data_IF_254593125627
#
_entry.id   IF_254593125627
#
_cell.length_a   1.000
_cell.length_b   1.000
_cell.length_c   1.000
_cell.angle_alpha   90.00
_cell.angle_beta   90.00
_cell.angle_gamma   90.00
#
_symmetry.space_group_name_H-M   'P 1'
#
loop_
_entity.id
_entity.type
_entity.pdbx_description
1 polymer ?
#
# COMPACT_ATOMS: atom_id res chain seq x y z
N UNK A 1 30.54 -19.32 19.89
CA UNK A 1 30.00 -18.93 18.10
C UNK A 1 28.79 -18.20 18.35
N UNK A 2 28.84 -17.07 17.71
CA UNK A 2 28.25 -16.41 17.73
C UNK A 2 26.66 -16.25 16.49
N UNK A 3 25.45 -16.40 16.56
CA UNK A 3 24.30 -16.53 16.28
C UNK A 3 24.17 -16.43 14.72
N UNK A 4 24.91 -15.41 14.32
CA UNK A 4 25.36 -14.98 13.41
C UNK A 4 25.37 -15.66 12.46
N UNK A 5 26.37 -16.47 12.75
CA UNK A 5 27.69 -17.43 12.10
C UNK A 5 26.18 -18.59 11.19
N UNK A 6 25.44 -18.94 12.00
CA UNK A 6 24.39 -19.78 11.38
C UNK A 6 22.97 -19.44 10.54
N UNK A 7 22.71 -18.18 10.64
CA UNK A 7 21.38 -17.76 9.59
C UNK A 7 22.29 -17.64 8.09
N UNK A 8 23.87 -17.00 8.14
CA UNK A 8 23.74 -16.96 6.59
C UNK A 8 24.13 -17.96 5.61
N UNK A 9 23.99 -19.56 5.91
CA UNK A 9 24.18 -20.55 5.31
C UNK A 9 22.52 -21.14 4.85
N UNK A 10 21.80 -20.50 5.54
CA UNK A 10 20.17 -21.10 5.11
C UNK A 10 19.29 -20.21 3.90
N UNK A 11 20.04 -19.53 4.03
CA UNK A 11 19.52 -17.92 2.83
C UNK A 11 19.29 -18.92 1.55
N UNK A 12 20.19 -19.75 1.69
CA UNK A 12 20.66 -20.40 -0.06
C UNK A 12 19.35 -21.34 -1.04
N UNK A 13 18.87 -21.33 0.17
CA UNK A 13 17.21 -22.05 -0.30
C UNK A 13 15.91 -21.17 -0.70
N UNK A 14 16.29 -19.94 -0.01
CA UNK A 14 15.05 -18.79 -0.64
C UNK A 14 14.68 -18.24 -1.94
N UNK A 15 13.67 -18.50 -2.53
CA UNK A 15 14.25 -17.35 -3.96
C UNK A 15 14.00 -15.90 -3.80
N UNK A 16 13.18 -15.66 -2.52
CA UNK A 16 13.21 -14.53 -2.12
C UNK A 16 13.81 -13.94 -0.69
N UNK A 17 14.75 -13.31 0.00
CA UNK A 17 15.48 -12.88 1.35
C UNK A 17 14.82 -11.81 1.24
N UNK A 18 14.47 -10.88 1.91
CA UNK A 18 14.25 -9.52 2.41
C UNK A 18 14.34 -9.06 3.75
N UNK A 19 15.37 -8.21 4.38
CA UNK A 19 16.21 -8.01 5.55
C UNK A 19 15.28 -6.25 5.63
N UNK A 20 15.06 -5.57 7.03
CA UNK A 20 14.81 -4.72 7.08
C UNK A 20 14.99 -4.18 8.61
N UNK A 21 15.63 -3.02 9.40
CA UNK A 21 15.39 -2.59 10.39
C UNK A 21 14.15 -2.42 11.27
N UNK A 22 13.22 -1.98 10.48
CA UNK A 22 12.01 -1.08 10.75
C UNK A 22 10.64 -1.95 9.98
N UNK A 23 10.16 -3.15 10.84
CA UNK A 23 9.12 -3.49 10.34
C UNK A 23 7.84 -2.54 9.89
N UNK A 24 8.16 -1.23 10.87
CA UNK A 24 7.07 -0.25 10.11
C UNK A 24 6.96 0.54 9.27
N UNK A 25 8.27 0.36 8.36
CA UNK A 25 8.52 1.03 7.17
C UNK A 25 7.31 -0.15 6.36
N UNK A 26 7.25 -0.91 6.40
CA UNK A 26 6.20 -2.22 5.74
C UNK A 26 5.24 -1.94 6.00
N UNK A 27 5.07 -1.84 7.25
CA UNK A 27 3.54 -1.88 7.59
C UNK A 27 2.67 -0.77 7.85
N UNK A 28 2.94 0.01 7.54
CA UNK A 28 2.59 1.45 7.49
C UNK A 28 1.88 1.78 5.95
N UNK A 29 2.90 1.34 5.09
CA UNK A 29 2.82 0.98 3.47
C UNK A 29 1.82 0.08 3.44
N UNK A 30 1.57 -0.93 3.78
CA UNK A 30 0.20 -1.91 3.93
C UNK A 30 -0.64 -1.78 4.42
N UNK A 31 -0.68 -0.99 5.23
CA UNK A 31 -2.09 -0.50 6.20
C UNK A 31 -2.86 0.10 5.08
N UNK A 32 -1.96 1.11 4.37
CA UNK A 32 -2.51 2.18 3.37
C UNK A 32 -3.70 1.81 2.61
N UNK A 33 -3.56 -0.06 1.88
CA UNK A 33 -4.09 -0.65 1.16
C UNK A 33 -5.04 -1.80 1.71
N UNK A 34 -5.44 -1.91 2.72
CA UNK A 34 -6.15 -2.49 4.10
C UNK A 34 -7.48 -2.38 3.51
N UNK A 35 -7.80 -2.32 2.62
CA UNK A 35 -9.28 -2.77 2.70
C UNK A 35 -10.19 -4.22 2.01
N UNK A 36 -8.90 -5.17 1.71
CA UNK A 36 -9.42 -6.73 1.84
C UNK A 36 -8.47 -7.63 2.55
N UNK A 37 -8.76 -8.47 3.02
CA UNK A 37 -7.92 -9.97 3.62
C UNK A 37 -6.82 -9.97 2.95
N UNK A 38 -7.17 -10.02 1.43
CA UNK A 38 -5.98 -10.65 0.74
C UNK A 38 -5.45 -9.83 -0.28
N UNK A 39 -4.01 -9.64 -0.45
CA UNK A 39 -3.09 -8.96 -1.14
C UNK A 39 -2.56 -9.89 -2.29
N UNK A 40 -1.96 -9.63 -3.43
CA UNK A 40 -1.14 -10.21 -4.56
C UNK A 40 0.01 -9.59 -4.38
N UNK A 41 1.29 -10.47 -4.03
CA UNK A 41 2.54 -9.47 -3.91
C UNK A 41 3.17 -10.16 -4.94
N UNK A 42 3.84 -9.32 -6.00
CA UNK A 42 4.73 -9.20 -6.70
C UNK A 42 6.31 -8.70 -6.27
N UNK A 43 7.10 -10.26 -6.26
CA UNK A 43 8.41 -9.49 -5.47
C UNK A 43 9.50 -9.65 -7.03
N UNK A 44 10.16 -8.23 -7.43
CA UNK A 44 10.92 -8.71 -8.44
C UNK A 44 12.28 -7.88 -7.93
N UNK A 45 13.75 -8.20 -8.84
CA UNK A 45 15.03 -6.97 -8.21
C UNK A 45 14.59 -5.48 -8.15
N UNK A 46 13.58 -5.27 -8.62
CA UNK A 46 13.14 -3.49 -8.32
C UNK A 46 12.84 -3.19 -6.73
N UNK A 47 12.11 -4.55 -5.89
CA UNK A 47 11.53 -4.40 -5.55
C UNK A 47 10.00 -5.17 -4.71
N UNK A 48 9.14 -5.10 -3.71
CA UNK A 48 7.76 -5.48 -3.80
C UNK A 48 7.07 -4.55 -4.42
N UNK A 49 5.81 -5.18 -4.76
CA UNK A 49 4.96 -4.45 -5.12
C UNK A 49 3.27 -5.16 -4.62
N UNK A 50 2.44 -4.65 -3.86
CA UNK A 50 1.69 -5.26 -3.19
C UNK A 50 0.30 -5.21 -3.84
N UNK A 51 -0.45 -5.41 -4.41
CA UNK A 51 -2.22 -4.99 -4.52
C UNK A 51 -3.07 -5.82 -4.19
N UNK A 52 -3.88 -4.96 -3.87
CA UNK A 52 -5.31 -5.34 -3.28
C UNK A 52 -6.53 -4.79 -4.74
N UNK A 53 -7.51 -5.97 -5.15
CA UNK A 53 -8.11 -5.47 -5.45
C UNK A 53 -10.04 -6.02 -5.27
N UNK A 54 -10.66 -4.84 -5.46
CA UNK A 54 -12.53 -4.95 -4.73
C UNK A 54 -13.35 -5.14 -6.14
N UNK A 55 -13.75 -6.07 -6.70
CA UNK A 55 -15.35 -5.98 -7.72
C UNK A 55 -14.62 -5.53 -8.80
N UNK A 56 -13.37 -5.82 -8.95
CA UNK A 56 -12.78 -5.54 -10.46
C UNK A 56 -13.22 -3.99 -10.82
N UNK A 57 -13.56 -2.83 -9.68
CA UNK A 57 -14.00 -1.47 -9.86
C UNK A 57 -12.53 -1.27 -9.03
N UNK A 58 -12.16 -1.56 -8.32
CA UNK A 58 -10.97 -0.39 -7.25
C UNK A 58 -9.69 -1.47 -7.11
N UNK A 59 -8.68 -0.98 -7.12
CA UNK A 59 -7.22 -1.42 -7.18
C UNK A 59 -6.29 -0.82 -6.41
N UNK A 60 -6.01 -1.04 -5.24
CA UNK A 60 -4.49 -0.01 -4.52
C UNK A 60 -2.88 -1.37 -4.46
N UNK A 61 -2.29 -0.42 -5.14
CA UNK A 61 -0.75 -0.44 -5.25
C UNK A 61 -0.06 0.29 -4.35
N UNK A 62 0.76 -1.23 -3.25
CA UNK A 62 1.72 -0.39 -2.46
C UNK A 62 3.32 -0.84 -3.45
N UNK A 63 3.86 -0.01 -3.66
CA UNK A 63 5.14 -0.59 -4.57
C UNK A 63 6.53 0.15 -2.96
N UNK A 64 7.43 -1.14 -2.74
CA UNK A 64 8.18 -1.06 -1.33
C UNK A 64 9.65 -0.95 -2.71
N UNK A 65 10.38 -0.13 -2.96
CA UNK A 65 11.48 -0.28 -4.00
C UNK A 65 12.63 -1.53 -2.83
N UNK A 66 13.85 -1.76 -3.42
CA UNK A 66 14.59 -2.44 -2.85
C UNK A 66 15.23 -1.89 -1.86
N UNK A 67 15.72 -0.56 -2.55
CA UNK A 67 16.67 0.88 -1.41
C UNK A 67 16.05 0.86 -0.20
N UNK A 68 15.11 -0.10 0.26
CA UNK A 68 13.84 0.43 1.51
C UNK A 68 14.69 -1.06 2.59
N UNK A 69 15.05 -1.81 1.80
CA UNK A 69 15.51 -2.66 2.61
C UNK A 69 17.20 -3.07 2.85
N UNK A 70 17.46 -3.27 3.71
CA UNK A 70 19.40 -3.53 3.83
C UNK A 70 20.00 -4.86 3.51
N UNK A 71 18.95 -5.46 2.75
CA UNK A 71 19.14 -6.81 1.73
C UNK A 71 18.01 -7.17 1.74
N UNK A 72 18.19 -7.17 0.14
CA UNK A 72 17.26 -7.28 -0.48
C UNK A 72 17.37 -8.48 -1.69
N UNK A 73 17.42 -9.86 -1.95
CA UNK A 73 17.99 -10.91 -2.54
C UNK A 73 16.91 -11.55 -3.70
N UNK A 74 16.83 -11.52 -4.79
CA UNK A 74 15.64 -11.90 -5.68
C UNK A 74 15.98 -13.33 -6.71
N UNK A 75 15.88 -14.16 -6.81
CA UNK A 75 16.94 -15.51 -7.77
C UNK A 75 15.97 -15.64 -9.04
N UNK A 76 14.93 -15.16 -8.78
CA UNK A 76 13.72 -15.38 -10.18
C UNK A 76 13.51 -14.08 -10.77
N UNK A 77 12.92 -13.22 -11.90
CA UNK A 77 12.68 -12.72 -13.12
C UNK A 77 11.61 -11.80 -11.74
N UNK A 78 10.59 -12.68 -11.78
CA UNK A 78 9.25 -12.54 -10.74
C UNK A 78 8.79 -13.48 -10.02
N UNK A 79 8.77 -13.16 -8.86
CA UNK A 79 7.68 -14.21 -7.97
C UNK A 79 6.60 -13.78 -7.75
N UNK A 80 5.74 -14.55 -7.75
CA UNK A 80 4.23 -13.89 -7.49
C UNK A 80 3.32 -14.98 -6.69
N UNK A 81 2.55 -14.40 -5.39
CA UNK A 81 2.13 -15.31 -4.64
C UNK A 81 0.79 -14.51 -4.29
N UNK A 82 -0.38 -14.73 -3.60
CA UNK A 82 -1.32 -14.09 -2.75
C UNK A 82 -1.28 -14.92 -1.15
N UNK A 83 -1.70 -13.96 -0.61
CA UNK A 83 -1.58 -13.54 0.73
C UNK A 83 -2.47 -13.37 1.67
N UNK A 84 -2.78 -13.57 2.97
CA UNK A 84 -4.07 -12.75 3.84
C UNK A 84 -2.65 -11.67 3.94
N UNK A 85 -3.42 -10.66 3.90
CA UNK A 85 -2.76 -9.38 4.36
C UNK A 85 -2.86 -9.03 5.62
N UNK A 86 -4.45 -9.29 6.18
CA UNK A 86 -4.96 -8.56 7.29
C UNK A 86 -3.87 -9.53 8.03
N UNK A 87 -3.89 -11.06 8.27
CA UNK A 87 -2.31 -11.49 9.26
C UNK A 87 -1.02 -11.29 8.77
N UNK A 88 -0.24 -10.91 7.57
CA UNK A 88 0.39 -10.33 7.58
C UNK A 88 0.88 -8.90 8.48
N UNK A 89 -0.54 -8.13 8.33
CA UNK A 89 -0.50 -6.65 9.01
C UNK A 89 -0.46 -7.45 10.89
N UNK A 90 -0.99 -8.22 11.13
CA UNK A 90 -0.78 -8.56 12.52
C UNK A 90 0.08 -9.23 13.02
N UNK A 91 1.13 -10.37 12.02
CA UNK A 91 2.33 -10.35 12.18
C UNK A 91 3.25 -9.51 12.35
N UNK A 92 3.40 -8.10 11.17
CA UNK A 92 3.96 -7.34 11.03
C UNK A 92 4.02 -6.30 12.35
N UNK A 93 2.94 -6.61 13.02
CA UNK A 93 2.76 -5.43 14.44
C UNK A 93 2.42 -6.33 15.30
N UNK A 94 3.03 -7.21 15.79
CA UNK A 94 2.98 -8.14 16.64
C UNK A 94 3.48 -7.66 18.21
N UNK A 95 4.52 -6.97 18.43
CA UNK A 95 5.12 -6.24 19.29
C UNK A 95 4.58 -4.64 19.60
N UNK A 96 2.98 -4.66 18.97
CA UNK A 96 2.43 -3.70 19.25
C UNK A 96 2.79 -2.20 18.63
N UNK A 97 1.83 -1.46 18.07
CA UNK A 97 1.87 -0.26 17.31
C UNK A 97 2.59 0.96 17.88
N UNK A 98 3.31 0.94 19.09
CA UNK A 98 3.82 1.94 20.02
C UNK A 98 5.26 2.38 19.05
N UNK A 99 5.28 3.77 18.91
CA UNK A 99 6.38 4.20 18.68
C UNK A 99 7.24 4.64 19.56
N UNK A 100 7.54 4.30 20.54
CA UNK A 100 8.55 4.25 21.54
C UNK A 100 10.00 4.90 20.97
N UNK A 101 10.16 5.64 21.21
CA UNK A 101 11.80 6.18 20.52
C UNK A 101 13.09 5.47 21.29
N UNK A 102 13.67 4.86 19.69
CA UNK A 102 14.78 4.26 19.97
C UNK A 102 14.24 2.33 19.85
N UNK A 103 13.28 2.07 20.16
CA UNK A 103 12.89 0.80 19.79
C UNK A 103 12.52 0.52 18.68
N UNK A 104 12.89 0.01 17.90
CA UNK A 104 12.60 -0.54 16.63
C UNK A 104 12.65 -2.42 16.33
N UNK A 105 11.55 -3.01 15.56
CA UNK A 105 11.54 -3.89 15.44
C UNK A 105 11.96 -4.71 13.87
N UNK A 106 12.93 -5.36 14.13
CA UNK A 106 13.78 -5.87 12.94
C UNK A 106 13.13 -6.51 12.18
N UNK A 107 13.14 -7.28 10.72
CA UNK A 107 12.58 -7.68 10.15
C UNK A 107 13.28 -8.81 9.21
N UNK A 108 13.15 -9.96 8.93
CA UNK A 108 13.39 -10.66 7.77
C UNK A 108 12.21 -11.41 7.51
N UNK A 109 12.08 -11.33 6.15
CA UNK A 109 11.12 -11.88 5.31
C UNK A 109 11.84 -13.19 3.97
N UNK A 110 11.25 -14.38 3.71
CA UNK A 110 11.67 -15.59 3.42
C UNK A 110 10.93 -15.58 2.46
N UNK A 111 11.33 -16.50 1.67
CA UNK A 111 9.93 -17.00 0.77
C UNK A 111 10.84 -18.74 -0.11
N UNK A 112 10.46 -19.51 -0.21
CA UNK A 112 11.25 -20.55 -0.76
C UNK A 112 10.93 -20.91 -2.40
N UNK A 113 9.74 -20.43 -2.96
CA UNK A 113 8.84 -20.62 -4.35
C UNK A 113 7.56 -21.22 -3.55
N UNK A 114 7.63 -21.32 -5.10
CA UNK A 114 5.48 -21.77 -5.23
C UNK A 114 5.39 -23.02 -4.49
N UNK A 115 4.02 -22.32 -3.25
CA UNK A 115 3.38 -23.76 -2.76
C UNK A 115 4.29 -23.96 -1.34
N UNK A 116 5.37 -22.76 -0.67
CA UNK A 116 5.96 -22.53 0.56
C UNK A 116 5.75 -21.45 1.23
N UNK A 117 5.19 -21.59 2.21
CA UNK A 117 4.51 -20.12 3.00
C UNK A 117 5.61 -19.34 3.05
N UNK A 118 4.92 -17.84 3.04
CA UNK A 118 5.91 -16.65 3.28
C UNK A 118 6.30 -16.44 4.39
N UNK A 119 7.53 -16.88 5.14
CA UNK A 119 8.41 -16.92 6.65
C UNK A 119 8.75 -15.41 7.06
N UNK A 120 8.81 -15.50 8.36
CA UNK A 120 8.50 -13.41 8.78
C UNK A 120 9.39 -14.24 10.46
N UNK A 121 10.89 -13.55 10.18
CA UNK A 121 11.25 -13.33 11.59
C UNK A 121 11.25 -12.11 12.04
N UNK A 122 10.91 -11.76 13.18
CA UNK A 122 10.48 -10.58 13.94
C UNK A 122 11.58 -10.40 15.01
N UNK A 123 12.23 -9.51 15.34
CA UNK A 123 13.15 -9.47 16.77
C UNK A 123 13.08 -7.81 17.00
N UNK A 124 12.68 -7.88 18.31
CA UNK A 124 12.86 -6.54 19.10
C UNK A 124 13.43 -6.57 20.26
N UNK A 125 14.59 -6.22 20.91
CA UNK A 125 14.64 -6.14 22.09
C UNK A 125 15.07 -7.42 22.83
N UNK A 126 15.99 -8.31 21.86
CA UNK A 126 16.32 -9.73 22.16
C UNK A 126 15.22 -10.90 21.64
N UNK A 127 13.71 -10.21 21.89
CA UNK A 127 12.83 -11.56 21.81
C UNK A 127 12.65 -11.39 20.46
N UNK A 128 12.63 -12.74 19.76
CA UNK A 128 12.31 -13.16 18.10
C UNK A 128 11.29 -14.04 18.57
N UNK A 129 10.55 -13.54 17.27
CA UNK A 129 8.96 -13.79 16.85
C UNK A 129 9.41 -14.54 15.20
N UNK A 130 8.59 -15.79 15.12
CA UNK A 130 9.29 -17.22 13.63
C UNK A 130 7.41 -16.89 13.46
N UNK A 131 6.96 -16.45 12.18
CA UNK A 131 5.59 -16.24 11.62
C UNK A 131 6.13 -17.17 10.31
N UNK A 132 4.61 -17.88 10.00
CA UNK A 132 4.78 -18.96 9.06
C UNK A 132 3.48 -18.68 8.29
N UNK A 133 3.54 -17.86 7.21
CA UNK A 133 2.27 -17.36 6.51
C UNK A 133 2.04 -18.08 5.20
N UNK A 134 0.18 -18.92 5.39
CA UNK A 134 0.45 -19.57 4.43
C UNK A 134 0.35 -18.84 2.68
N UNK A 135 0.75 -18.98 1.69
CA UNK A 135 0.77 -18.38 -0.10
C UNK A 135 -0.84 -19.41 -0.36
N UNK A 136 -1.32 -18.63 -1.26
CA UNK A 136 -2.78 -18.80 -2.06
C UNK A 136 -1.94 -18.71 -3.38
N UNK A 137 -2.79 -19.32 -4.43
CA UNK A 137 -2.38 -18.82 -5.75
C UNK A 137 -2.68 -17.62 -6.02
N UNK A 138 -2.37 -16.70 -6.91
CA UNK A 138 -2.47 -15.62 -7.53
C UNK A 138 -4.12 -15.41 -8.27
N UNK A 139 -4.58 -14.91 -8.14
CA UNK A 139 -5.65 -14.10 -9.06
C UNK A 139 -4.72 -13.52 -9.99
N UNK A 140 -6.02 -13.68 -11.50
CA UNK A 140 -5.63 -12.77 -12.22
C UNK A 140 -6.16 -11.03 -11.87
N UNK A 141 -4.84 -10.06 -11.54
CA UNK A 141 -4.63 -8.94 -11.39
C UNK A 141 -5.61 -7.88 -12.51
N UNK A 142 -6.39 -7.41 -12.29
CA UNK A 142 -6.35 -6.42 -13.42
C UNK A 142 -5.71 -4.75 -13.87
N UNK A 143 -5.23 -5.15 -14.97
CA UNK A 143 -4.83 -3.72 -15.44
C UNK A 143 -5.25 -2.74 -16.00
N UNK A 144 -5.35 -1.78 -15.28
CA UNK A 144 -5.84 -0.40 -15.51
C UNK A 144 -5.45 0.46 -16.37
N UNK A 145 -4.97 0.09 -17.43
CA UNK A 145 -3.92 1.15 -18.93
C UNK A 145 -4.47 2.68 -18.54
N UNK A 146 -4.23 3.13 -17.01
CA UNK A 146 -3.97 4.65 -16.77
C UNK A 146 -2.70 5.15 -17.42
N UNK A 147 -2.89 5.18 -19.06
CA UNK A 147 -1.77 5.93 -19.46
C UNK A 147 -1.99 7.60 -19.75
N UNK A 148 -0.70 8.15 -19.43
CA UNK A 148 -0.76 9.74 -19.33
C UNK A 148 -0.98 10.63 -20.06
N UNK A 149 -0.95 10.15 -21.52
CA UNK A 149 -1.65 10.55 -22.78
C UNK A 149 -2.96 10.76 -22.78
N UNK A 150 -4.16 9.53 -22.04
CA UNK A 150 -5.06 9.93 -21.52
C UNK A 150 -6.16 10.97 -20.57
N UNK A 151 -4.77 11.34 -19.47
CA UNK A 151 -5.51 12.14 -19.16
C UNK A 151 -6.09 13.38 -19.25
N UNK A 152 -7.16 14.01 -19.06
CA UNK A 152 -8.21 15.03 -18.98
C UNK A 152 -8.05 15.84 -18.25
N UNK A 153 -7.69 16.07 -17.11
CA UNK A 153 -7.66 16.65 -16.03
C UNK A 153 -6.37 16.07 -14.78
N UNK A 154 -5.79 17.22 -14.33
CA UNK A 154 -4.63 16.43 -13.68
C UNK A 154 -4.80 17.55 -12.32
N UNK A 155 -5.01 17.36 -11.21
CA UNK A 155 -4.61 18.09 -9.88
C UNK A 155 -3.49 17.62 -8.90
N UNK A 156 -2.84 18.36 -8.31
CA UNK A 156 -2.05 17.80 -7.59
C UNK A 156 -2.39 18.76 -6.25
N UNK A 157 -2.57 18.19 -4.86
CA UNK A 157 -3.05 19.13 -3.73
C UNK A 157 -2.10 18.57 -2.80
N UNK A 158 -1.98 19.44 -1.78
CA UNK A 158 -1.56 18.88 0.04
C UNK A 158 -2.28 17.92 0.90
N UNK A 159 -1.96 16.83 1.01
CA UNK A 159 -3.11 15.73 1.24
C UNK A 159 -3.31 16.11 2.84
N UNK A 160 -3.16 16.95 3.78
CA UNK A 160 -3.54 17.31 5.19
C UNK A 160 -4.83 18.01 4.57
N UNK A 161 -5.35 18.58 3.75
CA UNK A 161 -6.54 19.37 3.35
C UNK A 161 -7.66 18.13 3.17
N UNK A 162 -6.92 17.38 1.87
CA UNK A 162 -7.92 16.08 1.65
C UNK A 162 -8.49 14.81 3.33
N UNK A 163 -7.42 15.05 3.97
CA UNK A 163 -8.03 14.06 5.24
C UNK A 163 -9.43 14.49 5.88
N UNK A 164 -9.10 16.36 6.22
CA UNK A 164 -10.73 16.86 6.66
C UNK A 164 -11.55 16.49 5.84
N UNK A 165 -11.42 17.08 4.46
CA UNK A 165 -12.61 16.64 3.44
C UNK A 165 -13.20 15.51 3.65
N UNK A 166 -12.25 14.29 3.44
CA UNK A 166 -12.45 13.32 3.45
C UNK A 166 -13.28 12.69 4.71
N UNK A 167 -13.01 13.60 5.76
CA UNK A 167 -13.25 12.56 7.61
C UNK A 167 -14.96 13.25 7.47
N UNK A 168 -15.26 14.56 7.08
CA UNK A 168 -16.53 15.04 6.71
C UNK A 168 -17.65 14.42 5.87
N UNK A 169 -16.90 13.54 4.68
CA UNK A 169 -18.13 12.76 3.70
C UNK A 169 -19.20 12.21 4.51
N UNK A 170 -20.20 12.53 3.64
CA UNK A 170 -21.65 11.90 3.88
C UNK A 170 -21.45 10.46 3.54
N UNK A 171 -20.91 9.22 4.74
CA UNK A 171 -21.49 8.06 4.31
C UNK A 171 -22.69 7.24 3.95
N UNK A 172 -23.84 7.54 3.93
CA UNK A 172 -24.87 7.50 3.64
C UNK A 172 -24.90 8.02 2.29
N UNK A 173 -24.42 8.46 1.66
CA UNK A 173 -24.44 8.49 -0.13
C UNK A 173 -23.55 7.47 -0.69
N UNK A 174 -24.40 6.98 -1.86
CA UNK A 174 -23.89 5.86 -2.42
C UNK A 174 -22.86 6.19 -3.11
N UNK A 175 -23.10 7.21 -4.02
CA UNK A 175 -21.84 7.96 -4.59
C UNK A 175 -21.03 8.92 -4.33
N UNK A 176 -19.25 9.22 -4.48
CA UNK A 176 -18.81 10.37 -4.66
C UNK A 176 -18.76 11.38 -5.76
N UNK A 177 -19.38 12.19 -5.61
CA UNK A 177 -19.14 12.84 -7.11
C UNK A 177 -18.13 13.95 -7.01
N UNK A 178 -17.04 13.62 -8.37
CA UNK A 178 -15.76 14.66 -8.46
C UNK A 178 -15.68 15.43 -9.68
N UNK A 179 -16.00 16.40 -9.38
CA UNK A 179 -16.24 17.87 -10.40
C UNK A 179 -14.86 18.25 -10.78
N UNK A 180 -14.04 18.17 -11.49
CA UNK A 180 -12.78 18.71 -12.43
C UNK A 180 -12.87 19.86 -13.74
N UNK A 181 -12.54 20.72 -13.45
CA UNK A 181 -13.21 22.04 -14.58
C UNK A 181 -12.07 23.60 -14.23
N UNK A 182 -12.11 23.97 -15.98
CA UNK A 182 -11.35 24.78 -16.11
C UNK A 182 -11.80 26.24 -15.23
N UNK A 183 -12.95 26.16 -15.06
CA UNK A 183 -14.24 27.24 -14.42
C UNK A 183 -14.36 26.51 -13.04
N UNK A 184 -14.38 27.71 -12.27
CA UNK A 184 -15.23 27.94 -10.80
C UNK A 184 -16.52 26.67 -10.93
N UNK A 185 -17.24 25.71 -10.13
CA UNK A 185 -15.89 26.11 -8.63
C UNK A 185 -14.63 25.24 -9.00
N UNK A 186 -14.24 25.16 -10.42
CA UNK A 186 -12.96 24.09 -10.50
C UNK A 186 -12.61 22.94 -10.00
N UNK A 187 -12.15 22.34 -8.55
CA UNK A 187 -12.36 21.08 -7.89
C UNK A 187 -13.40 21.22 -7.06
N UNK A 188 -14.04 20.19 -7.28
CA UNK A 188 -15.71 19.97 -6.30
C UNK A 188 -15.84 18.49 -6.33
N UNK A 189 -15.65 18.17 -4.19
CA UNK A 189 -16.14 17.04 -4.01
C UNK A 189 -17.76 16.94 -3.38
N UNK A 190 -18.56 16.14 -3.94
CA UNK A 190 -19.70 16.24 -3.33
C UNK A 190 -20.65 14.44 -3.18
N UNK A 191 -21.49 15.07 -1.82
CA UNK A 191 -21.89 13.37 -1.85
C UNK A 191 -23.53 13.65 -1.38
N UNK A 192 -24.44 12.77 -1.43
CA UNK A 192 -25.87 13.33 -1.47
C UNK A 192 -26.32 12.09 -0.42
N UNK A 193 -26.67 12.06 0.33
CA UNK A 193 -26.93 11.06 1.12
C UNK A 193 -28.95 11.58 1.83
N UNK A 194 -28.65 10.99 2.95
CA UNK A 194 -30.37 10.95 3.13
C UNK A 194 -30.61 12.46 3.90
N UNK A 195 -29.59 13.26 4.88
CA UNK A 195 -30.00 14.52 5.25
C UNK A 195 -29.67 15.83 4.34
N UNK A 196 -28.90 15.39 3.12
CA UNK A 196 -28.44 16.65 1.86
C UNK A 196 -28.02 16.30 1.13
N UNK A 197 -27.42 17.28 0.46
CA UNK A 197 -26.14 16.90 0.07
C UNK A 197 -24.82 17.90 0.75
N UNK A 198 -23.97 17.35 0.99
CA UNK A 198 -22.44 18.08 0.77
C UNK A 198 -21.49 18.49 0.19
N UNK A 199 -21.17 19.76 -0.07
CA UNK A 199 -19.96 19.69 -1.19
C UNK A 199 -18.82 20.53 -0.25
N UNK A 200 -17.71 20.42 -1.35
CA UNK A 200 -16.56 21.05 -0.78
C UNK A 200 -15.65 21.41 -2.21
N UNK A 201 -15.00 22.87 -2.47
CA UNK A 201 -15.05 23.52 -3.21
C UNK A 201 -13.75 23.62 -3.21
N UNK A 202 -12.15 23.52 -4.04
CA UNK A 202 -11.30 23.92 -3.85
C UNK A 202 -11.04 24.40 -5.21
N UNK A 203 -10.86 26.37 -5.17
CA UNK A 203 -10.13 27.13 -5.97
C UNK A 203 -8.79 26.75 -6.43
N UNK A 204 -8.67 27.03 -7.76
CA UNK A 204 -7.12 26.77 -8.33
C UNK A 204 -6.05 27.68 -7.75
N UNK A 205 -6.41 28.76 -6.96
CA UNK A 205 -5.46 29.40 -6.26
C UNK A 205 -4.96 29.15 -5.00
N UNK A 206 -5.90 28.23 -4.52
CA UNK A 206 -5.99 27.72 -3.28
C UNK A 206 -4.39 27.71 -2.87
N UNK A 207 -3.73 27.51 -1.68
CA UNK A 207 -2.93 27.31 -0.80
C UNK A 207 -2.52 26.00 -0.68
N UNK A 208 -3.67 25.13 -0.58
CA UNK A 208 -3.33 23.85 -1.03
C UNK A 208 -3.53 22.85 -2.23
N UNK A 209 -3.36 23.39 -3.61
CA UNK A 209 -3.38 23.42 -4.74
C UNK A 209 -1.59 23.71 -5.38
N UNK A 210 -1.31 22.20 -5.06
CA UNK A 210 0.31 22.17 -5.91
C UNK A 210 0.34 22.44 -7.53
N UNK A 211 -0.31 21.92 -8.45
CA UNK A 211 -0.74 22.06 -9.33
C UNK A 211 -1.73 21.94 -9.99
N UNK A 212 -2.46 22.81 -10.97
CA UNK A 212 -3.82 22.45 -11.52
C UNK A 212 -3.69 22.59 -12.95
N UNK A 213 -4.19 21.28 -13.38
CA UNK A 213 -4.04 21.03 -15.13
C UNK A 213 -5.64 20.54 -15.22
N UNK A 214 -6.46 21.66 -15.53
CA UNK A 214 -7.82 21.34 -15.97
C UNK A 214 -8.04 21.71 -17.12
N UNK A 215 -8.51 21.22 -18.04
CA UNK A 215 -8.40 21.54 -19.51
C UNK A 215 -10.01 21.24 -20.31
N UNK A 216 -10.74 20.83 -19.11
CA UNK A 216 -12.23 20.23 -19.74
C UNK A 216 -12.82 19.98 -18.34
N UNK A 217 -13.88 20.65 -18.45
CA UNK A 217 -15.46 20.47 -17.40
C UNK A 217 -15.38 18.81 -17.35
N UNK A 218 -15.54 17.58 -16.60
CA UNK A 218 -15.55 16.38 -16.71
C UNK A 218 -16.41 16.13 -14.82
N UNK A 219 -16.95 15.26 -15.02
CA UNK A 219 -17.31 14.56 -13.59
C UNK A 219 -17.91 13.11 -13.91
N UNK A 220 -18.03 12.54 -12.55
CA UNK A 220 -17.58 10.96 -13.06
C UNK A 220 -19.20 10.13 -12.83
N UNK A 221 -20.29 11.16 -13.86
CA UNK A 221 -21.58 10.97 -13.44
C UNK A 221 -21.94 11.14 -14.80
#
# INVERSE_FOLDING_TARGET
>A
MSLSTQQADNDSQYLMVAKLDNARHVSTILKAIHFKDTATIFASPMGLKVTTEDAKCVQANAFIQEAIFHEFTIKEEQIIFKINLTVLLECLTIFGNSSVPGVTTSLKMCYAGYGQPLLLILEEDSVVTDCSIKTLEPDEVLDFDFCSTNVINKIIMKSECLKEVFSELDMTSEILQILMSPDAPYFQLSTFGNSGSTQSDFSKESDMVESFQCTKTQTNR
#
